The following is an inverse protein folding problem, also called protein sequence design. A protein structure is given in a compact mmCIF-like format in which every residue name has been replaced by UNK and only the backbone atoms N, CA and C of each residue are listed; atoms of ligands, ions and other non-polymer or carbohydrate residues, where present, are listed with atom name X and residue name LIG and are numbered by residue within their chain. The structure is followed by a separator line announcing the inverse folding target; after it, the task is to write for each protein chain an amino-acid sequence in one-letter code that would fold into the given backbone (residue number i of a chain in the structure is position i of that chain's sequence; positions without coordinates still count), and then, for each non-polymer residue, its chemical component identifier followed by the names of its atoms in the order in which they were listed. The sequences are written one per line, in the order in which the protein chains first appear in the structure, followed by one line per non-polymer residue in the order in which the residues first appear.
data_IF_098304048688
#
_entry.id   IF_098304048688
#
_cell.length_a   1.000
_cell.length_b   1.000
_cell.length_c   1.000
_cell.angle_alpha   90.00
_cell.angle_beta   90.00
_cell.angle_gamma   90.00
#
_symmetry.space_group_name_H-M   'P 1'
#
loop_
_entity.id
_entity.type
_entity.pdbx_description
1 polymer ?
#
# COMPACT_ATOMS: atom_id res chain seq x y z
N UNK A 1 -0.23 -19.44 5.22
CA UNK A 1 -1.91 -18.56 5.51
C UNK A 1 -2.85 -19.23 6.04
N UNK A 2 -3.76 -18.88 6.25
CA UNK A 2 -4.86 -19.33 6.87
C UNK A 2 -6.19 -19.50 5.96
N UNK A 3 -5.63 -19.24 5.09
CA UNK A 3 -6.52 -19.51 3.58
C UNK A 3 -6.00 -19.75 2.66
N UNK A 4 -6.71 -20.37 1.39
CA UNK A 4 -5.75 -20.61 0.00
C UNK A 4 -6.47 -19.96 -0.64
N UNK A 5 -7.47 -18.41 -0.70
CA UNK A 5 -8.19 -17.45 -1.21
C UNK A 5 -7.80 -17.03 -2.08
N UNK A 6 -5.84 -16.50 -2.46
CA UNK A 6 -5.71 -16.71 -3.92
C UNK A 6 -5.78 -18.06 -5.04
N UNK A 7 -5.72 -19.19 -4.22
CA UNK A 7 -5.99 -20.31 -5.41
C UNK A 7 -6.73 -20.46 -5.77
N UNK A 8 -8.21 -19.74 -5.39
CA UNK A 8 -9.94 -20.28 -5.33
C UNK A 8 -9.93 -19.20 -6.65
N UNK A 9 -9.85 -17.86 -5.89
CA UNK A 9 -10.38 -16.71 -6.30
C UNK A 9 -9.41 -16.04 -7.47
N UNK A 10 -8.04 -16.32 -7.87
CA UNK A 10 -7.87 -16.00 -9.20
C UNK A 10 -8.24 -16.86 -10.40
N UNK A 11 -8.31 -18.01 -10.47
CA UNK A 11 -9.39 -18.69 -11.41
C UNK A 11 -10.06 -18.50 -11.43
N UNK A 12 -11.12 -18.01 -10.59
CA UNK A 12 -12.60 -17.63 -10.38
C UNK A 12 -12.56 -16.40 -10.82
N UNK A 13 -11.85 -15.54 -10.81
CA UNK A 13 -11.90 -13.87 -11.76
C UNK A 13 -11.81 -14.59 -13.10
N UNK A 14 -10.88 -15.32 -13.28
CA UNK A 14 -10.44 -15.13 -14.92
C UNK A 14 -11.38 -15.58 -15.84
N UNK A 15 -12.91 -16.21 -15.20
CA UNK A 15 -13.72 -16.27 -15.69
C UNK A 15 -14.76 -15.35 -16.27
N UNK A 16 -14.26 -14.02 -15.80
CA UNK A 16 -15.39 -13.01 -15.77
C UNK A 16 -14.38 -11.93 -16.98
N UNK A 17 -15.01 -11.54 -17.86
CA UNK A 17 -14.40 -10.35 -18.62
C UNK A 17 -14.93 -8.79 -18.22
N UNK A 18 -14.23 -8.19 -18.72
CA UNK A 18 -14.31 -6.49 -17.93
C UNK A 18 -14.49 -6.63 -16.79
N UNK A 19 -13.91 -7.35 -15.60
CA UNK A 19 -13.80 -7.32 -14.69
C UNK A 19 -12.59 -7.33 -14.04
N UNK A 20 -11.47 -6.50 -13.63
CA UNK A 20 -10.29 -6.27 -12.96
C UNK A 20 -10.66 -6.05 -11.21
N UNK A 21 -9.42 -6.96 -10.40
CA UNK A 21 -9.73 -6.88 -9.05
C UNK A 21 -8.31 -6.71 -9.30
N UNK A 22 -8.50 -5.81 -7.76
CA UNK A 22 -7.12 -5.58 -7.24
C UNK A 22 -6.88 -6.17 -5.70
N UNK A 23 -6.25 -6.92 -5.99
CA UNK A 23 -5.36 -7.52 -4.43
C UNK A 23 -4.51 -6.72 -3.42
N UNK A 24 -4.67 -5.80 -2.60
CA UNK A 24 -4.11 -5.25 -1.76
C UNK A 24 -3.08 -5.72 -0.78
N UNK A 25 -1.77 -5.61 -0.27
CA UNK A 25 -1.05 -6.15 0.01
C UNK A 25 -0.02 -5.36 1.32
N UNK A 26 0.43 -5.47 2.38
CA UNK A 26 1.46 -5.06 3.30
C UNK A 26 2.58 -5.90 3.34
N UNK A 27 1.97 -7.45 2.71
CA UNK A 27 3.08 -8.92 3.09
C UNK A 27 3.89 -8.80 2.14
N UNK A 28 5.06 -9.28 2.25
CA UNK A 28 6.35 -9.87 1.70
C UNK A 28 6.00 -11.39 0.81
N UNK A 29 5.15 -12.15 1.65
CA UNK A 29 4.95 -13.81 1.59
C UNK A 29 4.14 -13.22 0.30
N UNK A 30 4.49 -13.98 -0.82
CA UNK A 30 3.41 -14.24 -2.39
C UNK A 30 4.22 -15.30 -2.59
N UNK A 31 3.75 -16.43 -1.88
CA UNK A 31 3.87 -17.55 -2.45
C UNK A 31 2.34 -18.11 -2.84
N UNK A 32 1.69 -17.91 -2.25
CA UNK A 32 0.01 -18.26 -2.75
C UNK A 32 -0.55 -17.45 -3.55
N UNK A 33 0.29 -16.33 -4.18
CA UNK A 33 0.05 -15.66 -5.58
C UNK A 33 0.73 -16.11 -6.45
N UNK A 34 2.53 -16.54 -6.40
CA UNK A 34 2.48 -17.49 -7.08
C UNK A 34 2.84 -18.54 -7.53
N UNK A 35 1.55 -19.68 -6.50
CA UNK A 35 0.77 -21.09 -6.50
C UNK A 35 -0.49 -20.64 -7.21
N UNK A 36 -0.88 -19.41 -7.46
CA UNK A 36 -2.33 -19.39 -7.61
C UNK A 36 -2.36 -19.54 -9.25
N UNK A 37 -3.75 -20.33 -9.99
CA UNK A 37 -3.56 -20.11 -11.47
C UNK A 37 -2.59 -20.43 -11.79
N UNK A 38 -1.58 -21.80 -11.27
CA UNK A 38 -0.61 -23.12 -11.44
C UNK A 38 0.61 -21.77 -12.07
N UNK A 39 0.87 -20.69 -11.40
CA UNK A 39 1.89 -19.63 -11.80
C UNK A 39 1.80 -19.16 -12.33
N UNK A 40 0.42 -19.00 -13.25
CA UNK A 40 0.71 -18.14 -14.35
C UNK A 40 -0.07 -17.16 -13.73
N UNK A 41 0.51 -15.45 -14.44
CA UNK A 41 -0.08 -13.83 -14.31
C UNK A 41 -1.56 -14.40 -14.41
N UNK A 42 -2.56 -13.89 -13.34
CA UNK A 42 -4.01 -13.29 -14.24
C UNK A 42 -3.88 -12.28 -14.83
N UNK A 43 -4.61 -12.78 -16.25
CA UNK A 43 -4.96 -11.03 -16.69
C UNK A 43 -6.13 -10.00 -16.31
N UNK A 44 -7.21 -10.23 -15.40
CA UNK A 44 -7.86 -9.21 -15.07
C UNK A 44 -6.97 -9.05 -13.12
N UNK A 45 -6.52 -9.61 -13.08
CA UNK A 45 -6.12 -9.30 -11.50
C UNK A 45 -4.59 -8.39 -11.37
N UNK A 46 -4.75 -7.63 -10.43
CA UNK A 46 -3.51 -6.66 -10.12
C UNK A 46 -3.38 -6.71 -8.94
N UNK A 47 -1.57 -7.10 -8.28
CA UNK A 47 -1.55 -7.22 -7.20
C UNK A 47 -0.55 -5.63 -6.60
N UNK A 48 -1.36 -4.72 -5.41
CA UNK A 48 -0.85 -3.73 -5.41
C UNK A 48 -0.09 -3.73 -3.86
N UNK A 49 1.25 -3.10 -3.74
CA UNK A 49 1.96 -3.32 -2.85
C UNK A 49 1.46 -1.49 -2.04
N UNK A 50 1.01 -1.37 -0.48
CA UNK A 50 1.67 -0.21 0.12
C UNK A 50 2.95 -0.06 0.22
N UNK A 51 3.42 0.85 0.32
CA UNK A 51 5.00 1.27 0.45
C UNK A 51 4.77 2.85 1.14
N UNK A 52 5.85 2.71 2.06
CA UNK A 52 6.24 3.69 2.75
C UNK A 52 7.62 3.58 4.17
N UNK A 53 8.38 4.70 4.06
CA UNK A 53 9.44 4.66 4.40
C UNK A 53 9.49 4.41 5.85
N UNK A 54 10.78 2.84 5.77
CA UNK A 54 11.02 2.46 6.79
C UNK A 54 10.55 2.50 8.18
N UNK A 55 10.85 3.81 8.73
CA UNK A 55 10.66 4.27 10.19
C UNK A 55 8.72 4.47 10.19
N UNK A 56 8.00 4.83 9.23
CA UNK A 56 6.87 4.54 9.45
C UNK A 56 6.31 3.54 9.46
N UNK A 57 6.83 2.34 8.65
CA UNK A 57 6.59 0.66 8.87
C UNK A 57 6.73 0.25 10.60
N UNK A 58 7.38 0.72 10.89
CA UNK A 58 8.29 0.51 12.00
C UNK A 58 7.40 0.91 13.15
N UNK A 59 6.70 1.97 13.04
CA UNK A 59 5.77 2.90 13.68
C UNK A 59 4.71 2.60 13.90
N UNK A 60 3.89 2.65 12.61
CA UNK A 60 2.78 2.22 12.79
C UNK A 60 2.15 1.59 11.57
N UNK A 61 2.60 0.40 10.80
CA UNK A 61 2.68 -0.57 10.57
C UNK A 61 2.86 -1.84 10.84
N UNK A 62 2.59 -2.42 12.45
CA UNK A 62 3.23 -3.01 13.42
C UNK A 62 2.51 -4.56 12.91
N UNK A 63 3.67 -5.47 12.82
CA UNK A 63 3.29 -6.41 12.51
C UNK A 63 3.45 -7.17 10.50
N UNK A 64 3.38 -5.73 9.55
CA UNK A 64 3.68 -6.16 8.30
C UNK A 64 4.70 -6.37 8.34
N UNK A 65 5.17 -6.68 6.52
CA UNK A 65 6.76 -6.42 6.17
C UNK A 65 7.25 -5.11 6.31
N UNK A 66 8.79 -5.73 6.40
CA UNK A 66 9.86 -3.86 6.07
C UNK A 66 9.19 -4.13 4.87
N UNK A 67 10.10 -2.40 4.67
CA UNK A 67 10.14 -2.29 3.04
C UNK A 67 11.12 -2.78 2.15
N UNK A 68 12.48 -3.31 2.79
CA UNK A 68 13.17 -4.24 1.61
C UNK A 68 12.27 -5.62 1.30
N UNK A 69 11.93 -6.00 1.96
CA UNK A 69 11.04 -7.09 2.14
C UNK A 69 9.98 -7.29 0.90
N UNK A 70 8.88 -6.13 0.93
CA UNK A 70 8.14 -5.76 0.07
C UNK A 70 8.41 -5.34 -1.28
N UNK A 71 9.67 -4.46 -1.47
CA UNK A 71 10.28 -4.20 -2.86
C UNK A 71 11.20 -5.49 -3.30
N UNK A 72 11.51 -6.11 -2.62
CA UNK A 72 11.60 -7.83 -3.36
C UNK A 72 10.78 -8.85 -3.73
N UNK A 73 9.54 -8.38 -3.05
CA UNK A 73 8.50 -8.99 -3.40
C UNK A 73 8.06 -8.65 -4.51
N UNK A 74 7.75 -7.49 -5.01
CA UNK A 74 7.47 -6.49 -6.25
C UNK A 74 8.22 -6.96 -7.29
N UNK A 75 9.12 -7.32 -6.92
CA UNK A 75 10.75 -7.33 -8.15
C UNK A 75 10.00 -8.72 -8.53
N UNK A 76 10.03 -9.86 -8.06
CA UNK A 76 9.87 -11.08 -8.19
C UNK A 76 8.13 -11.42 -8.74
N UNK A 77 7.57 -10.26 -9.19
CA UNK A 77 6.06 -10.78 -9.41
C UNK A 77 6.64 -9.90 -10.47
N UNK A 78 6.86 -8.72 -10.98
CA UNK A 78 7.00 -8.08 -12.01
C UNK A 78 8.07 -8.94 -12.91
N UNK A 79 9.00 -9.89 -12.91
CA UNK A 79 10.00 -10.75 -13.42
C UNK A 79 9.13 -11.68 -13.96
N UNK A 80 8.25 -12.21 -13.48
CA UNK A 80 7.07 -13.20 -13.61
C UNK A 80 5.99 -12.25 -14.35
N UNK A 81 5.85 -10.99 -14.79
CA UNK A 81 4.35 -10.51 -15.63
C UNK A 81 3.36 -10.42 -14.62
N UNK A 82 3.52 -10.64 -13.35
CA UNK A 82 2.53 -10.15 -13.09
C UNK A 82 2.22 -8.43 -13.12
N UNK A 83 0.58 -8.35 -12.94
CA UNK A 83 0.51 -7.21 -13.05
C UNK A 83 0.98 -6.03 -11.16
N UNK A 84 1.21 -5.02 -11.25
CA UNK A 84 2.00 -4.60 -9.82
C UNK A 84 1.24 -3.31 -10.07
N UNK A 85 1.17 -3.03 -9.04
CA UNK A 85 0.65 -1.24 -8.31
C UNK A 85 1.30 -1.32 -7.15
N UNK A 86 1.96 0.49 -7.35
CA UNK A 86 2.42 0.62 -5.85
C UNK A 86 1.61 2.05 -5.48
N UNK A 87 1.27 1.58 -4.48
CA UNK A 87 0.47 2.92 -3.22
C UNK A 87 1.15 3.05 -2.57
N UNK A 88 1.43 4.66 -2.43
CA UNK A 88 2.18 5.52 -1.55
C UNK A 88 0.79 5.55 -0.85
N UNK A 89 0.31 4.56 0.48
CA UNK A 89 -0.53 4.71 1.55
C UNK A 89 -0.32 3.84 2.66
N UNK A 90 -1.12 4.82 3.90
CA UNK A 90 -1.40 6.26 3.51
C UNK A 90 -0.08 7.33 4.02
N UNK A 91 0.17 8.13 3.38
CA UNK A 91 0.70 9.17 3.45
C UNK A 91 0.42 10.06 5.07
N UNK A 92 1.91 9.82 5.71
CA UNK A 92 1.62 10.54 7.00
C UNK A 92 2.99 11.52 7.10
N UNK A 93 2.35 12.57 7.71
CA UNK A 93 3.13 13.99 7.92
C UNK A 93 4.07 14.15 8.98
N UNK A 94 4.77 12.74 9.57
CA UNK A 94 5.38 12.71 11.13
C UNK A 94 6.67 13.76 10.59
N UNK A 95 7.07 14.06 11.60
CA UNK A 95 8.48 15.17 11.71
C UNK A 95 9.28 14.72 10.39
N UNK A 96 9.56 15.74 9.76
CA UNK A 96 11.10 15.05 8.54
C UNK A 96 10.65 14.34 7.22
N UNK A 97 9.01 14.39 7.14
CA UNK A 97 8.67 13.73 6.28
C UNK A 97 9.03 13.71 4.90
N UNK A 98 8.88 15.24 4.35
CA UNK A 98 9.33 15.37 3.15
C UNK A 98 10.94 14.56 2.60
N UNK A 99 11.47 14.52 3.50
CA UNK A 99 12.75 13.80 3.36
C UNK A 99 12.79 12.01 2.95
N UNK A 100 12.07 11.81 4.38
CA UNK A 100 11.83 10.46 4.42
C UNK A 100 10.92 9.72 3.12
N UNK A 101 10.13 10.77 2.14
CA UNK A 101 9.22 10.24 1.24
C UNK A 101 10.14 10.97 0.07
N UNK A 102 11.11 11.49 0.13
CA UNK A 102 11.82 11.47 -0.76
C UNK A 102 13.25 10.40 -1.30
N UNK A 103 13.54 10.22 0.13
CA UNK A 103 14.42 8.90 -0.10
C UNK A 103 13.66 7.33 -0.46
N UNK A 104 12.23 7.19 0.68
CA UNK A 104 11.90 6.50 -0.13
C UNK A 104 11.46 6.30 -1.89
N UNK A 105 11.13 7.37 -2.69
CA UNK A 105 10.99 7.71 -4.06
C UNK A 105 12.50 7.03 -4.22
N UNK A 106 13.62 7.66 -3.98
CA UNK A 106 14.83 7.52 -4.56
C UNK A 106 15.19 5.92 -4.81
N UNK A 107 14.48 5.52 -3.39
CA UNK A 107 14.52 3.75 -3.32
C UNK A 107 13.67 3.18 -4.29
N UNK A 108 12.87 3.82 -4.52
CA UNK A 108 11.81 2.87 -5.09
C UNK A 108 12.70 3.01 -6.97
N UNK A 109 12.68 4.13 -6.69
CA UNK A 109 12.77 4.30 -8.66
C UNK A 109 14.58 3.44 -8.86
N UNK A 110 15.56 3.49 -7.68
CA UNK A 110 16.72 2.61 -8.29
C UNK A 110 16.85 1.12 -7.73
N UNK A 111 15.35 1.07 -7.60
CA UNK A 111 15.73 -0.81 -6.94
C UNK A 111 14.19 -1.29 -7.53
N UNK A 112 13.16 -0.84 -8.46
CA UNK A 112 12.16 -1.08 -8.81
C UNK A 112 12.09 -0.89 -10.41
N UNK A 113 11.89 -1.74 -11.39
CA UNK A 113 11.68 -1.62 -12.47
C UNK A 113 10.59 -0.54 -13.41
N UNK A 114 10.67 0.84 -12.56
CA UNK A 114 9.20 1.85 -12.86
C UNK A 114 9.15 1.24 -14.62
N UNK A 115 9.20 1.35 -15.44
CA UNK A 115 8.33 0.84 -16.99
C UNK A 115 7.56 -0.44 -16.74
N UNK A 116 7.77 -1.61 -15.94
CA UNK A 116 6.89 -2.58 -15.50
C UNK A 116 5.78 -2.40 -14.66
N UNK A 117 5.70 -1.19 -14.17
CA UNK A 117 4.86 -0.70 -13.09
C UNK A 117 3.69 -0.42 -13.96
N UNK A 118 2.70 -0.95 -13.18
CA UNK A 118 1.31 -0.72 -14.30
C UNK A 118 0.83 0.51 -13.77
N UNK A 119 0.90 1.16 -12.56
CA UNK A 119 0.34 2.50 -11.91
C UNK A 119 1.06 3.04 -10.66
N UNK A 120 0.76 4.04 -9.91
CA UNK A 120 1.00 4.70 -9.03
C UNK A 120 -0.04 4.84 -8.16
N UNK A 121 -0.50 4.80 -7.37
CA UNK A 121 -1.18 5.76 -6.55
C UNK A 121 -0.82 6.10 -5.09
N UNK A 122 -1.28 6.96 -4.85
CA UNK A 122 -1.10 8.29 -4.09
C UNK A 122 -2.48 8.30 -2.96
N UNK A 123 -2.43 8.51 -1.47
CA UNK A 123 -3.58 8.99 -0.83
C UNK A 123 -2.94 9.19 0.84
N UNK A 124 -3.36 10.11 1.12
CA UNK A 124 -3.66 10.27 2.89
C UNK A 124 -4.55 9.15 3.85
N UNK A 125 -4.21 9.55 5.01
CA UNK A 125 -5.20 8.72 5.76
C UNK A 125 -6.24 9.55 5.80
N UNK A 126 -7.29 8.74 5.69
CA UNK A 126 -8.86 9.22 5.41
C UNK A 126 -9.66 8.16 6.58
N UNK A 127 -10.37 9.00 7.72
CA UNK A 127 -11.06 8.17 8.55
C UNK A 127 -12.69 8.84 8.29
N UNK A 128 -13.87 8.29 8.94
CA UNK A 128 -14.99 8.79 9.88
C UNK A 128 -14.76 9.07 11.40
N UNK A 129 -15.28 10.03 11.66
CA UNK A 129 -15.16 10.59 13.10
C UNK A 129 -14.76 9.30 14.12
N UNK A 130 -16.49 8.41 13.71
CA UNK A 130 -16.48 7.18 14.40
C UNK A 130 -15.28 6.19 14.66
N UNK A 131 -15.18 5.78 13.35
CA UNK A 131 -14.24 4.73 13.26
C UNK A 131 -13.05 5.40 13.60
N UNK A 132 -12.65 6.58 13.74
CA UNK A 132 -10.85 7.66 14.37
C UNK A 132 -11.17 6.81 15.97
N UNK A 133 -12.32 7.47 16.15
CA UNK A 133 -12.25 7.18 17.94
C UNK A 133 -12.32 5.78 18.31
N UNK A 134 -12.56 4.58 17.59
CA UNK A 134 -12.65 3.62 18.23
C UNK A 134 -11.48 3.21 17.76
N UNK A 135 -10.42 3.47 16.63
CA UNK A 135 -8.75 3.46 16.63
C UNK A 135 -8.04 3.84 17.50
N UNK A 136 -8.54 5.03 17.96
CA UNK A 136 -7.78 5.81 19.20
C UNK A 136 -7.91 4.80 20.31
N UNK A 137 -9.04 4.74 20.64
CA UNK A 137 -9.39 3.78 22.63
C UNK A 137 -8.74 2.18 21.51
N UNK A 138 -8.21 1.62 20.71
CA UNK A 138 -7.58 0.63 20.64
C UNK A 138 -6.25 1.03 20.66
N UNK A 139 -5.81 2.24 20.56
CA UNK A 139 -4.67 2.18 20.46
C UNK A 139 -4.04 3.91 21.02
N UNK A 140 -4.40 3.58 22.20
CA UNK A 140 -4.63 4.88 22.98
C UNK A 140 -3.05 5.34 23.50
N UNK A 141 -1.74 5.16 22.94
CA UNK A 141 -0.24 5.73 22.71
C UNK A 141 -0.14 5.82 21.19
N UNK A 142 -0.92 5.46 20.65
CA UNK A 142 -0.86 6.72 19.00
C UNK A 142 -0.82 7.87 18.65
N UNK A 143 -0.35 8.65 18.34
CA UNK A 143 0.11 9.84 18.02
C UNK A 143 -0.35 9.95 16.47
N UNK A 144 -1.01 9.08 15.94
CA UNK A 144 -1.72 9.81 14.74
C UNK A 144 -2.73 10.27 15.01
N UNK A 145 -3.40 11.54 16.29
CA UNK A 145 -4.17 11.87 16.53
C UNK A 145 -3.80 13.18 16.08
N UNK A 146 -2.70 13.69 15.99
CA UNK A 146 -1.85 14.69 16.16
C UNK A 146 -1.15 15.36 14.81
N UNK A 147 -1.50 14.10 13.91
CA UNK A 147 -0.95 14.28 12.36
C UNK A 147 -2.18 14.47 11.75
N UNK A 148 -3.69 14.78 12.16
CA UNK A 148 -4.99 14.40 11.64
C UNK A 148 -5.66 15.53 11.76
N UNK A 149 -6.80 16.41 11.05
CA UNK A 149 -7.99 17.38 11.51
C UNK A 149 -9.19 16.43 11.15
N UNK A 150 -10.36 16.94 11.98
CA UNK A 150 -11.30 16.47 12.04
C UNK A 150 -12.13 17.82 10.82
N UNK A 151 -12.68 17.53 9.70
CA UNK A 151 -13.32 18.24 8.48
C UNK A 151 -15.14 18.50 9.20
N UNK A 152 -15.21 19.69 8.39
CA UNK A 152 -16.79 20.21 8.71
C UNK A 152 -17.58 18.92 8.07
N UNK A 153 -17.07 17.95 7.11
CA UNK A 153 -18.15 16.94 6.40
C UNK A 153 -18.20 15.85 7.35
N UNK A 154 -17.26 15.48 8.78
CA UNK A 154 -17.32 14.83 9.84
C UNK A 154 -16.08 13.53 9.33
N UNK A 155 -15.09 14.19 8.01
CA UNK A 155 -14.00 13.00 7.97
C UNK A 155 -12.86 13.47 8.90
N UNK A 156 -11.63 12.58 9.36
CA UNK A 156 -10.62 12.66 9.77
C UNK A 156 -9.25 12.60 8.88
N UNK A 157 -9.03 13.44 8.34
CA UNK A 157 -7.50 13.53 7.08
C UNK A 157 -6.71 14.63 7.76
N UNK A 158 -5.51 14.21 7.28
CA UNK A 158 -4.35 15.14 6.99
C UNK A 158 -4.55 16.48 6.58
N UNK A 159 -4.14 17.47 6.62
CA UNK A 159 -4.78 19.07 6.09
C UNK A 159 -4.53 19.26 4.70
N UNK A 160 -5.42 19.39 3.62
CA UNK A 160 -4.69 20.16 2.46
C UNK A 160 -3.96 20.19 1.64
N UNK A 161 -3.57 21.18 2.36
CA UNK A 161 -1.57 21.46 1.92
C UNK A 161 -0.95 20.62 2.31
N UNK A 162 -0.91 19.65 3.37
CA UNK A 162 0.41 18.92 3.69
C UNK A 162 -0.30 17.82 2.60
N UNK A 163 -1.11 17.42 2.21
CA UNK A 163 -1.29 16.32 0.72
C UNK A 163 -0.98 16.86 -0.50
N UNK A 164 -1.44 18.43 -0.59
CA UNK A 164 -0.54 18.82 -1.56
C UNK A 164 1.20 19.30 -1.99
N UNK A 165 1.46 19.33 -0.55
CA UNK A 165 3.09 19.24 -0.60
C UNK A 165 3.66 17.76 -0.92
N UNK A 166 2.63 16.59 -0.28
CA UNK A 166 3.23 15.58 -0.76
C UNK A 166 2.88 15.22 -1.98
N UNK A 167 1.71 15.47 -2.63
CA UNK A 167 1.80 15.32 -4.36
C UNK A 167 2.59 15.76 -5.45
N UNK A 168 3.37 17.04 -5.16
CA UNK A 168 4.50 17.73 -4.98
C UNK A 168 6.04 16.82 -5.09
N UNK A 169 5.87 15.73 -4.40
CA UNK A 169 7.26 14.86 -4.42
C UNK A 169 6.81 14.02 -5.41
N UNK A 170 6.04 13.40 -5.99
CA UNK A 170 6.12 12.19 -6.58
C UNK A 170 5.42 12.86 -8.13
#
# INVERSE_FOLDING_TARGET
QLSEFNQHFFPFMEQFDGVLMETRTKSANISSILEANQGIPPHNTEISFSLNPQSIIEQYEKGTAPLRARIQAINTLLEKNYKVWLRFLPLLPVENYKNLYSELLEQVKSKIDMEKVNSLFIASLIYNQGDFKQMQKKNPNSNLRNLVQLQENGLVKIPDQIFQTFVSLF
#
